data_IF_112219072144
#
_entry.id   IF_112219072144
#
_cell.length_a   1.000
_cell.length_b   1.000
_cell.length_c   1.000
_cell.angle_alpha   90.00
_cell.angle_beta   90.00
_cell.angle_gamma   90.00
#
_symmetry.space_group_name_H-M   'P 1'
#
loop_
_entity.id
_entity.type
_entity.pdbx_description
1 polymer ?
#
# COMPACT_ATOMS: atom_id res chain seq x y z
N UNK A 1 12.76 -5.27 -2.10
CA UNK A 1 12.25 -3.96 -2.12
C UNK A 1 10.84 -4.71 -1.40
N UNK A 2 10.64 -3.67 -0.60
CA UNK A 2 9.85 -4.12 0.56
C UNK A 2 8.23 -3.29 0.17
N UNK A 3 6.98 -3.64 0.64
CA UNK A 3 5.89 -2.59 0.70
C UNK A 3 5.70 -1.42 0.96
N UNK A 4 6.62 -0.97 1.44
CA UNK A 4 6.93 0.76 1.80
C UNK A 4 7.75 1.28 0.63
N UNK A 5 8.24 1.18 -0.01
CA UNK A 5 9.45 1.59 -0.66
C UNK A 5 8.56 1.39 -1.90
N UNK A 6 8.11 0.12 -2.35
CA UNK A 6 7.02 0.26 -3.42
C UNK A 6 6.02 1.16 -3.46
N UNK A 7 5.47 1.38 -2.43
CA UNK A 7 4.46 2.79 -2.02
C UNK A 7 5.02 3.93 -2.13
N UNK A 8 6.35 4.27 -1.80
CA UNK A 8 7.04 5.30 -2.17
C UNK A 8 7.45 5.36 -3.41
N UNK A 9 7.71 4.77 -4.00
CA UNK A 9 7.94 5.17 -5.66
C UNK A 9 6.45 5.11 -6.44
N UNK A 10 5.88 4.37 -5.73
CA UNK A 10 4.15 4.48 -6.63
C UNK A 10 3.94 6.13 -6.77
N UNK A 11 4.08 6.61 -4.98
CA UNK A 11 3.55 8.53 -4.68
C UNK A 11 4.59 9.13 -5.33
N UNK A 12 5.96 9.00 -6.01
CA UNK A 12 6.90 9.86 -6.41
C UNK A 12 6.34 9.73 -7.82
N UNK A 13 6.35 8.80 -8.76
CA UNK A 13 5.89 8.64 -10.31
C UNK A 13 4.36 9.56 -10.28
N UNK A 14 3.73 9.06 -9.22
CA UNK A 14 2.20 10.06 -9.47
C UNK A 14 2.43 11.43 -9.17
N UNK A 15 2.99 11.85 -8.59
CA UNK A 15 2.88 13.36 -7.53
C UNK A 15 1.83 13.33 -6.66
N UNK A 16 2.13 11.92 -5.68
CA UNK A 16 1.35 11.97 -4.41
C UNK A 16 1.68 11.40 -3.31
N UNK A 17 0.63 11.69 -2.56
CA UNK A 17 1.31 11.44 -1.00
C UNK A 17 1.12 10.31 -0.22
N UNK A 18 1.39 9.80 0.59
CA UNK A 18 1.27 8.74 1.29
C UNK A 18 -0.59 8.42 1.76
N UNK A 19 -1.04 9.94 2.59
CA UNK A 19 -1.94 10.38 2.55
C UNK A 19 -2.79 10.34 1.60
N UNK A 20 -2.86 10.66 0.73
CA UNK A 20 -3.81 10.48 -0.79
C UNK A 20 -3.73 9.26 -1.27
N UNK A 21 -2.83 8.24 -0.93
CA UNK A 21 -2.86 7.09 -1.52
C UNK A 21 -4.03 6.15 -0.15
N UNK A 22 -4.13 6.53 1.04
CA UNK A 22 -5.08 5.93 2.29
C UNK A 22 -6.37 6.48 1.82
N UNK A 23 -6.95 7.66 1.38
CA UNK A 23 -7.97 8.25 1.42
C UNK A 23 -8.55 7.66 -0.28
N UNK A 24 -7.60 7.29 -1.14
CA UNK A 24 -8.46 6.32 -2.20
C UNK A 24 -8.39 5.11 -1.58
N UNK A 25 -7.90 4.39 -0.81
CA UNK A 25 -8.23 3.14 0.31
C UNK A 25 -9.17 3.32 1.04
N UNK A 26 -9.97 4.64 1.41
CA UNK A 26 -10.76 4.43 2.38
C UNK A 26 -10.16 4.37 3.69
N UNK A 27 -9.22 4.67 3.71
CA UNK A 27 -8.81 4.34 5.44
C UNK A 27 -7.91 5.11 6.20
N UNK A 28 -7.82 5.82 7.45
CA UNK A 28 -7.06 6.46 8.27
C UNK A 28 -5.59 6.55 7.90
N UNK A 29 -4.65 7.18 7.61
CA UNK A 29 -3.25 8.09 7.57
C UNK A 29 -2.42 6.52 8.34
N UNK A 30 -3.10 7.02 9.92
CA UNK A 30 -2.33 6.20 10.96
C UNK A 30 -2.68 4.50 10.43
N UNK A 31 -3.65 4.08 10.14
CA UNK A 31 -4.35 2.56 9.40
C UNK A 31 -3.25 2.41 8.49
N UNK A 32 -3.13 3.47 7.13
CA UNK A 32 -2.79 3.21 6.10
C UNK A 32 -0.81 2.66 6.77
N UNK A 33 -0.50 3.41 7.62
CA UNK A 33 0.83 3.73 7.74
C UNK A 33 1.57 2.78 8.57
N UNK A 34 0.56 1.93 9.32
CA UNK A 34 0.84 0.71 10.64
C UNK A 34 1.22 -0.43 9.26
N UNK A 35 -0.04 -0.58 8.40
CA UNK A 35 -0.18 -1.73 7.70
C UNK A 35 1.14 -1.66 6.36
N UNK A 36 1.23 -0.52 5.84
CA UNK A 36 2.39 -0.87 5.10
C UNK A 36 3.73 -1.23 5.85
N UNK A 37 4.09 -0.96 6.91
CA UNK A 37 4.76 -1.29 8.07
C UNK A 37 5.16 -2.63 8.30
N UNK A 38 4.00 -3.48 7.84
CA UNK A 38 3.44 -4.75 8.49
C UNK A 38 3.29 -5.05 10.09
N UNK A 39 2.87 -3.83 10.45
CA UNK A 39 1.99 -3.88 11.83
C UNK A 39 0.88 -4.18 12.55
N UNK A 40 0.06 -4.24 11.07
CA UNK A 40 -1.25 -4.62 10.66
C UNK A 40 -1.52 -5.65 9.09
N UNK A 41 -2.56 -6.25 9.35
CA UNK A 41 -2.47 -6.42 7.84
C UNK A 41 -3.77 -5.75 7.53
N UNK A 42 -3.40 -6.16 5.73
CA UNK A 42 -4.87 -5.20 5.35
C UNK A 42 -5.56 -6.07 5.13
N UNK A 43 -7.21 -5.61 4.88
CA UNK A 43 -8.34 -6.57 4.80
C UNK A 43 -8.44 -6.58 3.07
N UNK A 44 -8.67 -7.77 2.82
CA UNK A 44 -9.00 -8.32 1.43
C UNK A 44 -9.36 -7.03 0.28
N UNK A 45 -10.10 -6.23 0.68
CA UNK A 45 -10.76 -4.98 -0.39
C UNK A 45 -9.89 -4.00 0.02
N UNK A 46 -8.84 -3.47 1.08
CA UNK A 46 -7.82 -3.04 0.71
C UNK A 46 -6.42 -3.31 0.12
N UNK A 47 -6.23 -4.79 0.23
CA UNK A 47 -5.16 -5.20 -0.17
C UNK A 47 -5.53 -5.40 -1.50
N UNK A 48 -6.64 -5.70 -2.09
CA UNK A 48 -7.21 -5.41 -3.57
C UNK A 48 -7.26 -3.69 -4.28
N UNK A 49 -7.79 -2.94 -3.17
CA UNK A 49 -7.51 -1.97 -4.03
C UNK A 49 -5.95 -1.03 -4.41
N UNK A 50 -4.97 -1.29 -3.42
CA UNK A 50 -3.49 -1.36 -2.96
C UNK A 50 -3.25 -2.35 -4.36
N UNK A 51 -3.03 -2.91 -4.51
CA UNK A 51 -2.39 -3.94 -5.76
C UNK A 51 -2.88 -3.23 -6.90
N UNK A 52 -4.15 -3.16 -7.44
CA UNK A 52 -4.43 -2.50 -8.37
C UNK A 52 -3.79 -0.67 -8.70
N UNK A 53 -3.63 0.14 -7.75
CA UNK A 53 -2.79 1.21 -7.37
C UNK A 53 -1.43 0.90 -8.10
N UNK A 54 -0.98 0.17 -7.19
CA UNK A 54 0.40 -0.23 -7.20
C UNK A 54 0.82 -1.17 -8.66
N UNK A 55 -0.31 -1.46 -9.31
CA UNK A 55 0.19 -2.13 -10.54
C UNK A 55 0.85 -3.50 -10.59
N UNK A 56 0.33 -4.14 -9.63
CA UNK A 56 0.95 -5.51 -9.01
C UNK A 56 -0.33 -6.48 -8.48
N UNK A 57 -0.07 -7.55 -8.65
CA UNK A 57 -0.68 -9.01 -7.99
C UNK A 57 -0.59 -9.17 -6.84
N UNK A 58 -1.79 -9.76 -6.31
CA UNK A 58 -2.08 -9.85 -4.96
C UNK A 58 -1.14 -10.75 -4.36
N UNK A 59 -0.52 -11.65 -4.96
CA UNK A 59 0.42 -12.58 -4.89
C UNK A 59 2.10 -11.41 -4.39
N UNK A 60 2.35 -10.87 -5.59
CA UNK A 60 3.24 -9.47 -5.34
C UNK A 60 2.84 -8.94 -4.12
N UNK A 61 1.61 -8.64 -3.96
CA UNK A 61 1.81 -7.42 -2.83
C UNK A 61 2.04 -8.37 -1.69
N UNK A 62 1.48 -9.87 -1.08
CA UNK A 62 1.87 -10.34 -0.16
C UNK A 62 2.98 -10.51 -0.26
N UNK A 63 4.03 -10.85 -0.94
CA UNK A 63 5.35 -11.09 -1.47
C UNK A 63 5.98 -9.23 -0.04
N UNK A 64 6.03 -8.64 -0.65
CA UNK A 64 6.33 -7.50 -0.56
C UNK A 64 6.41 -6.69 0.98
N UNK A 65 4.96 -7.54 1.20
CA UNK A 65 4.75 -7.60 2.53
C UNK A 65 5.06 -8.43 3.68
N UNK A 66 6.00 -9.62 3.16
CA UNK A 66 6.87 -10.40 4.51
C UNK A 66 8.33 -10.69 4.05
N UNK A 67 8.71 -9.62 3.29
CA UNK A 67 10.13 -9.48 2.77
C UNK A 67 10.83 -8.01 3.57
#
# INVERSE_FOLDING_TARGET
>A
MNLSEKVGEYAEKNNETRDSIADKLGISRSSFFNKVRGSYEFSLSEAYKLSRLLGVSLDELHELTVS
#
